data_IF_350470668016
#
_entry.id   IF_350470668016
#
_cell.length_a   1.000
_cell.length_b   1.000
_cell.length_c   1.000
_cell.angle_alpha   90.00
_cell.angle_beta   90.00
_cell.angle_gamma   90.00
#
_symmetry.space_group_name_H-M   'P 1'
#
loop_
_entity.id
_entity.type
_entity.pdbx_description
1 polymer ?
#
# COMPACT_ATOMS: atom_id res chain seq x y z
N UNK A 1 13.18 17.20 0.36
CA UNK A 1 14.12 16.75 -0.26
C UNK A 1 14.40 15.30 0.11
N UNK A 2 14.06 14.33 -0.84
CA UNK A 2 14.64 13.12 -0.73
C UNK A 2 15.70 12.60 0.00
N UNK A 3 15.76 12.07 0.78
CA UNK A 3 17.03 11.07 0.99
C UNK A 3 17.35 9.77 0.88
N UNK A 4 18.58 9.36 0.63
CA UNK A 4 18.41 8.00 -0.30
C UNK A 4 20.18 7.16 1.02
N UNK A 5 19.32 6.03 1.12
CA UNK A 5 20.77 5.08 1.98
C UNK A 5 21.64 4.88 0.59
N UNK A 6 22.89 4.19 0.79
CA UNK A 6 23.56 3.68 0.12
C UNK A 6 23.07 2.16 -0.31
N UNK A 7 23.41 1.85 -1.53
CA UNK A 7 22.84 0.44 -1.60
C UNK A 7 23.07 -0.25 -1.51
N UNK A 8 24.55 -0.22 -0.93
CA UNK A 8 25.83 -1.77 -0.33
C UNK A 8 24.96 -1.89 1.16
N UNK A 9 24.72 -0.40 2.03
CA UNK A 9 24.26 -0.36 3.01
C UNK A 9 22.84 -1.07 3.33
N UNK A 10 21.84 -0.94 2.42
CA UNK A 10 20.55 -1.56 2.39
C UNK A 10 20.66 -3.13 2.09
N UNK A 11 21.80 -3.66 1.18
CA UNK A 11 22.28 -4.95 0.72
C UNK A 11 22.62 -5.60 2.07
N UNK A 12 23.87 -4.88 2.76
CA UNK A 12 24.20 -5.33 4.24
C UNK A 12 22.97 -6.03 5.41
N UNK A 13 22.16 -4.70 5.45
CA UNK A 13 20.84 -4.87 6.64
C UNK A 13 20.54 -5.96 6.56
N UNK A 14 19.70 -5.96 4.95
CA UNK A 14 18.60 -7.35 4.42
C UNK A 14 19.24 -8.14 4.25
N UNK A 15 20.05 -8.27 3.98
CA UNK A 15 21.31 -9.72 4.28
C UNK A 15 21.13 -10.22 5.72
N UNK A 16 21.87 -9.12 6.69
CA UNK A 16 21.71 -9.68 8.27
C UNK A 16 20.37 -9.67 8.85
N UNK A 17 19.00 -8.99 8.23
CA UNK A 17 17.67 -9.93 8.73
C UNK A 17 17.56 -11.29 8.34
N UNK A 18 18.03 -11.77 7.14
CA UNK A 18 17.85 -12.91 7.09
C UNK A 18 19.12 -14.31 7.54
N UNK A 19 20.62 -13.57 7.78
CA UNK A 19 20.68 -14.20 8.88
C UNK A 19 20.62 -14.29 10.23
N UNK A 20 20.50 -13.54 10.51
CA UNK A 20 19.69 -13.41 12.18
C UNK A 20 18.06 -13.93 12.27
N UNK A 21 17.87 -14.13 11.40
CA UNK A 21 16.13 -15.11 11.43
C UNK A 21 15.15 -14.24 11.49
N UNK A 22 15.27 -12.72 11.27
CA UNK A 22 14.25 -12.10 11.34
C UNK A 22 13.02 -12.14 10.93
N UNK A 23 11.98 -12.16 11.53
CA UNK A 23 10.37 -12.78 10.82
C UNK A 23 10.01 -11.94 9.84
N UNK A 24 10.07 -10.60 10.92
CA UNK A 24 9.13 -9.47 10.09
C UNK A 24 10.13 -8.22 10.05
N UNK A 25 10.14 -7.82 8.80
CA UNK A 25 10.32 -6.53 8.34
C UNK A 25 9.36 -5.39 8.08
N UNK A 26 9.39 -4.13 8.38
CA UNK A 26 8.53 -3.45 8.35
C UNK A 26 9.17 -2.00 7.65
N UNK A 27 9.20 -1.75 6.19
CA UNK A 27 10.06 -0.34 5.31
C UNK A 27 9.36 0.90 6.62
N UNK A 28 10.01 1.50 6.79
CA UNK A 28 9.63 3.20 7.43
C UNK A 28 9.39 3.97 6.22
N UNK A 29 9.69 3.76 5.14
CA UNK A 29 9.03 4.68 3.78
C UNK A 29 7.68 4.53 3.80
N UNK A 30 7.36 6.11 4.07
CA UNK A 30 5.55 5.79 3.39
C UNK A 30 5.10 5.92 2.21
N UNK A 31 6.04 5.97 0.95
CA UNK A 31 5.86 6.05 -0.02
C UNK A 31 6.85 5.03 -0.92
N UNK A 32 7.30 3.94 -0.26
CA UNK A 32 7.98 2.70 -1.46
C UNK A 32 6.94 2.30 -2.81
N UNK A 33 8.14 1.81 -3.52
CA UNK A 33 7.95 2.20 -4.69
C UNK A 33 7.86 3.28 -6.25
N UNK A 34 7.13 4.39 -5.26
CA UNK A 34 8.04 5.96 -5.80
C UNK A 34 9.14 5.80 -6.64
N UNK A 35 9.98 5.25 -6.24
CA UNK A 35 11.29 5.24 -7.14
C UNK A 35 12.48 4.09 -7.86
N UNK A 36 13.07 4.16 -8.59
CA UNK A 36 13.36 3.26 -9.25
C UNK A 36 14.21 2.24 -8.52
N UNK A 37 15.02 2.96 -7.55
CA UNK A 37 15.75 1.75 -6.63
C UNK A 37 14.59 1.13 -5.36
N UNK A 38 13.68 1.24 -5.50
CA UNK A 38 12.58 0.63 -4.01
C UNK A 38 12.61 -1.04 -5.26
N UNK A 39 12.25 -1.03 -6.22
CA UNK A 39 12.09 -2.45 -7.10
C UNK A 39 13.48 -3.27 -6.44
N UNK A 40 14.81 -2.13 -6.35
CA UNK A 40 15.98 -3.08 -5.98
C UNK A 40 15.71 -3.35 -5.02
N UNK A 41 15.70 -2.66 -3.91
CA UNK A 41 15.23 -2.98 -2.78
C UNK A 41 14.67 -4.33 -2.24
N UNK A 42 13.17 -4.42 -2.92
CA UNK A 42 12.02 -5.96 -2.60
C UNK A 42 12.71 -6.90 -3.51
N UNK A 43 13.78 -6.77 -4.45
CA UNK A 43 14.61 -7.98 -5.10
C UNK A 43 15.69 -8.44 -4.18
N UNK A 44 16.19 -7.76 -3.10
CA UNK A 44 17.47 -7.92 -1.99
C UNK A 44 16.45 -8.42 -0.90
N UNK A 45 15.00 -8.09 -0.64
CA UNK A 45 14.51 -8.82 0.21
C UNK A 45 13.34 -10.19 -0.20
N UNK A 46 13.52 -10.38 -1.56
CA UNK A 46 13.18 -11.76 -2.16
C UNK A 46 14.62 -12.68 -2.50
N UNK A 47 15.66 -12.43 -2.43
CA UNK A 47 16.95 -12.73 -2.23
C UNK A 47 17.42 -13.66 -0.86
N UNK A 48 17.02 -12.59 -0.25
CA UNK A 48 17.81 -12.73 1.57
C UNK A 48 16.67 -14.29 2.09
N UNK A 49 15.28 -13.72 1.68
CA UNK A 49 14.53 -15.16 1.85
C UNK A 49 14.58 -16.30 1.15
N UNK A 50 15.33 -16.26 0.17
CA UNK A 50 15.44 -17.30 -0.63
C UNK A 50 16.86 -18.23 -0.59
N UNK A 51 17.77 -17.98 0.25
CA UNK A 51 18.47 -17.94 0.56
C UNK A 51 19.07 -18.30 1.95
N UNK A 52 18.30 -17.35 3.16
CA UNK A 52 17.95 -17.90 4.20
C UNK A 52 16.64 -18.43 5.16
N UNK A 53 15.82 -18.34 4.51
CA UNK A 53 14.08 -18.45 4.48
C UNK A 53 13.76 -17.05 5.16
N UNK A 54 14.21 -16.18 5.41
CA UNK A 54 13.94 -15.06 6.45
C UNK A 54 14.34 -13.96 5.61
N UNK A 55 13.79 -12.69 5.55
CA UNK A 55 12.12 -12.56 6.50
C UNK A 55 11.36 -13.51 5.76
N UNK A 56 10.62 -13.68 6.85
CA UNK A 56 9.31 -14.26 6.61
C UNK A 56 8.04 -13.60 6.00
N UNK A 57 7.88 -11.94 6.29
CA UNK A 57 7.21 -11.25 5.83
C UNK A 57 7.39 -10.14 6.07
N UNK A 58 7.40 -9.23 4.77
CA UNK A 58 7.82 -7.57 4.59
C UNK A 58 6.66 -6.74 4.16
N UNK A 59 6.59 -5.88 4.37
CA UNK A 59 5.44 -5.10 5.04
C UNK A 59 6.09 -3.53 4.35
N UNK A 60 5.20 -2.90 3.68
CA UNK A 60 5.62 -1.38 3.12
C UNK A 60 4.34 -0.67 3.08
N UNK A 61 4.48 0.94 2.70
CA UNK A 61 2.88 1.58 2.49
C UNK A 61 3.66 2.04 1.33
N UNK A 62 2.58 1.44 0.60
CA UNK A 62 3.08 1.72 -1.19
C UNK A 62 2.19 3.29 -1.71
N UNK A 63 3.58 4.14 -2.40
CA UNK A 63 3.10 5.59 -3.13
C UNK A 63 2.00 5.05 -4.02
N UNK A 64 1.15 6.56 -3.85
CA UNK A 64 0.24 6.18 -4.79
C UNK A 64 0.54 6.73 -6.47
N UNK A 65 1.24 7.43 -6.64
CA UNK A 65 1.81 7.87 -8.67
C UNK A 65 2.84 6.95 -9.26
N UNK A 66 3.10 5.68 -8.67
CA UNK A 66 3.71 4.91 -9.19
C UNK A 66 3.60 3.45 -10.04
N UNK A 67 2.11 3.48 -10.58
CA UNK A 67 1.05 2.46 -10.41
C UNK A 67 1.80 1.44 -11.17
N UNK A 68 2.82 1.10 -12.25
CA UNK A 68 3.24 -0.18 -12.85
C UNK A 68 4.70 -0.57 -12.08
N UNK A 69 4.91 0.28 -11.29
CA UNK A 69 6.21 -0.12 -10.49
C UNK A 69 5.65 -0.98 -9.03
N UNK A 70 4.63 -0.05 -8.69
CA UNK A 70 4.03 -1.05 -7.62
C UNK A 70 3.65 -2.28 -7.92
N UNK A 71 2.96 -2.17 -9.17
CA UNK A 71 2.24 -3.33 -9.32
C UNK A 71 3.34 -4.67 -9.53
N UNK A 72 4.79 -4.55 -10.32
CA UNK A 72 5.96 -5.26 -10.29
C UNK A 72 6.20 -5.28 -8.97
N UNK A 73 6.97 -4.07 -8.22
CA UNK A 73 7.19 -5.02 -6.81
C UNK A 73 6.37 -5.75 -5.89
N UNK A 74 4.49 -5.65 -6.03
CA UNK A 74 4.03 -5.88 -5.40
C UNK A 74 3.68 -7.55 -5.97
N UNK A 75 3.33 -7.99 -6.98
CA UNK A 75 3.87 -8.72 -7.70
C UNK A 75 5.20 -9.62 -7.04
N UNK A 76 6.21 -9.23 -6.78
CA UNK A 76 7.29 -10.05 -6.53
C UNK A 76 7.22 -10.03 -5.26
N UNK A 77 6.96 -9.55 -4.30
CA UNK A 77 6.81 -9.62 -2.92
C UNK A 77 5.76 -10.87 -2.91
N UNK A 78 4.67 -10.74 -3.44
CA UNK A 78 3.44 -11.75 -3.30
C UNK A 78 3.95 -12.91 -4.00
N UNK A 79 4.36 -13.30 -5.09
CA UNK A 79 5.01 -14.77 -5.83
C UNK A 79 6.08 -15.19 -4.41
N UNK A 80 7.20 -14.81 -3.96
CA UNK A 80 7.68 -14.81 -2.85
C UNK A 80 7.32 -14.96 -1.19
N UNK A 81 6.07 -14.76 -1.17
CA UNK A 81 5.48 -15.25 -0.17
C UNK A 81 5.93 -14.08 0.95
N UNK A 82 6.26 -12.62 0.86
CA UNK A 82 6.80 -11.90 1.10
C UNK A 82 5.80 -10.80 1.82
N UNK A 83 4.76 -10.29 1.22
CA UNK A 83 3.61 -9.55 0.85
C UNK A 83 2.72 -10.31 1.06
N UNK A 84 1.07 -9.57 2.03
CA UNK A 84 0.06 -10.10 1.80
C UNK A 84 -0.84 -9.03 0.87
N UNK A 85 -0.04 -8.68 -0.34
CA UNK A 85 -1.09 -8.09 -1.05
C UNK A 85 -0.88 -6.28 -0.94
N UNK A 86 -2.22 -5.56 -1.67
CA UNK A 86 -1.70 -4.20 -1.70
C UNK A 86 -3.11 -3.63 -1.36
N UNK A 87 -2.71 -2.14 -0.52
CA UNK A 87 -3.69 -1.49 -0.01
C UNK A 87 -3.67 -0.32 -1.48
N UNK A 88 -5.36 -0.07 -1.61
CA UNK A 88 -6.27 0.48 -2.44
C UNK A 88 -7.07 1.43 -1.72
N UNK A 89 -6.32 2.48 -1.49
CA UNK A 89 -6.92 3.79 -0.15
C UNK A 89 -8.16 4.80 -0.86
N UNK A 90 -9.56 4.56 -0.52
CA UNK A 90 -9.89 5.73 -1.25
C UNK A 90 -10.22 7.16 -0.20
N UNK A 91 -10.24 6.63 0.97
CA UNK A 91 -10.25 7.45 2.21
C UNK A 91 -11.76 7.57 2.17
N UNK A 92 -12.44 8.47 1.01
CA UNK A 92 -13.96 8.79 0.93
C UNK A 92 -13.97 8.64 0.00
N UNK A 93 -15.09 8.39 -0.85
CA UNK A 93 -15.87 8.49 -2.32
C UNK A 93 -15.85 9.33 -2.51
N UNK A 94 -16.79 10.84 -1.50
CA UNK A 94 -17.59 11.68 -1.36
C UNK A 94 -16.37 12.64 -2.00
N UNK A 95 -16.72 13.50 -2.93
CA UNK A 95 -15.92 14.63 -3.12
C UNK A 95 -15.76 16.04 -3.16
N UNK A 96 -16.59 16.16 -2.03
CA UNK A 96 -16.78 17.19 -1.04
C UNK A 96 -15.89 17.12 0.05
N UNK A 97 -16.09 15.71 0.71
CA UNK A 97 -15.48 15.31 1.79
C UNK A 97 -13.66 15.20 1.34
N UNK A 98 -13.26 14.85 0.35
CA UNK A 98 -12.03 14.87 0.01
C UNK A 98 -11.45 16.46 -0.15
N UNK A 99 -12.23 16.87 -1.10
CA UNK A 99 -12.06 18.55 -0.97
C UNK A 99 -11.63 19.32 0.47
N UNK A 100 -12.05 19.22 1.72
CA UNK A 100 -12.34 19.71 2.88
C UNK A 100 -10.79 18.89 3.13
N UNK A 101 -10.62 17.72 3.19
CA UNK A 101 -9.27 17.47 3.53
C UNK A 101 -7.78 17.85 2.53
N UNK A 102 -8.61 17.89 1.36
CA UNK A 102 -7.35 18.58 0.52
C UNK A 102 -6.45 17.28 -0.31
N UNK A 103 -7.56 16.23 -0.21
CA UNK A 103 -7.35 15.12 -0.75
C UNK A 103 -7.60 15.12 -2.63
N UNK A 104 -7.32 14.27 -3.47
CA UNK A 104 -7.28 13.47 -4.34
C UNK A 104 -7.65 12.55 -4.63
N UNK A 105 -8.57 11.39 -5.02
CA UNK A 105 -8.81 10.10 -5.07
C UNK A 105 -7.98 9.73 -6.55
N UNK A 106 -8.17 8.50 -6.74
CA UNK A 106 -7.81 8.08 -7.97
C UNK A 106 -8.97 7.64 -8.61
N UNK A 107 -9.50 8.25 -9.91
CA UNK A 107 -11.06 7.63 -10.47
C UNK A 107 -10.98 6.19 -10.55
N UNK A 108 -12.77 6.50 -10.01
CA UNK A 108 -13.06 4.93 -9.95
C UNK A 108 -12.65 3.83 -11.00
N UNK A 109 -12.81 4.36 -12.65
CA UNK A 109 -12.53 3.58 -14.03
C UNK A 109 -10.98 2.90 -13.21
N UNK A 110 -9.83 3.70 -13.24
CA UNK A 110 -8.79 3.49 -12.87
C UNK A 110 -8.20 2.42 -11.48
N UNK A 111 -9.51 2.84 -10.50
CA UNK A 111 -9.59 1.69 -9.75
C UNK A 111 -10.06 0.64 -9.96
N UNK A 112 -10.97 0.39 -10.79
CA UNK A 112 -11.47 -0.98 -11.48
C UNK A 112 -10.59 -1.50 -12.27
N UNK A 113 -10.10 -1.22 -12.86
CA UNK A 113 -8.70 -1.37 -13.87
C UNK A 113 -7.51 -1.81 -12.95
N UNK A 114 -7.31 -1.24 -11.82
CA UNK A 114 -6.03 -1.81 -10.42
C UNK A 114 -6.49 -3.04 -10.28
N UNK A 115 -7.71 -3.34 -9.97
CA UNK A 115 -8.35 -4.17 -9.17
C UNK A 115 -8.04 -5.29 -10.27
N UNK A 116 -8.62 -5.02 -11.19
CA UNK A 116 -8.75 -6.30 -12.59
C UNK A 116 -7.41 -7.06 -12.43
N UNK A 117 -6.05 -5.79 -12.80
CA UNK A 117 -4.81 -6.08 -12.85
C UNK A 117 -4.07 -7.15 -11.76
N UNK A 118 -4.70 -6.57 -10.12
CA UNK A 118 -4.13 -7.40 -9.66
C UNK A 118 -4.54 -8.42 -9.07
N UNK A 119 -5.92 -8.95 -9.50
CA UNK A 119 -6.62 -10.11 -9.36
C UNK A 119 -6.12 -10.72 -9.98
N UNK A 120 -5.77 -10.77 -11.39
CA UNK A 120 -5.53 -11.51 -12.40
C UNK A 120 -3.53 -11.69 -11.98
N UNK A 121 -3.10 -11.23 -11.51
CA UNK A 121 -2.10 -11.71 -11.00
C UNK A 121 -1.67 -12.35 -9.50
N UNK A 122 -3.09 -12.49 -8.95
CA UNK A 122 -3.26 -13.33 -7.74
C UNK A 122 -2.77 -12.63 -6.63
N UNK A 123 -2.55 -10.77 -6.68
CA UNK A 123 -2.05 -10.13 -5.70
C UNK A 123 -3.38 -9.52 -4.78
N UNK A 124 -3.53 -10.24 -3.78
CA UNK A 124 -4.84 -10.07 -2.63
C UNK A 124 -5.06 -7.91 -2.89
N UNK A 125 -5.96 -7.64 -2.71
CA UNK A 125 -6.33 -6.03 -2.73
C UNK A 125 -7.29 -5.76 -1.58
N UNK A 126 -6.78 -4.88 -0.54
CA UNK A 126 -7.34 -4.28 0.30
C UNK A 126 -8.17 -2.63 0.18
N UNK A 127 -8.87 -2.68 0.47
CA UNK A 127 -9.57 -0.93 -0.03
C UNK A 127 -9.88 -0.77 1.74
N UNK A 128 -9.67 0.94 1.51
CA UNK A 128 -9.50 0.89 3.10
C UNK A 128 -10.47 2.44 3.05
N UNK A 129 -11.50 3.08 3.88
CA UNK A 129 -12.01 4.09 3.90
C UNK A 129 -12.08 4.38 5.45
N UNK A 130 -11.94 5.79 5.16
CA UNK A 130 -12.22 6.59 7.17
C UNK A 130 -13.55 7.12 6.69
N UNK A 131 -13.81 6.98 8.50
CA UNK A 131 -15.55 7.17 8.87
C UNK A 131 -15.04 8.56 9.60
N UNK A 132 -15.66 9.55 10.04
CA UNK A 132 -15.71 10.46 10.17
C UNK A 132 -14.94 12.05 9.82
N UNK A 133 -14.51 11.74 8.76
CA UNK A 133 -13.87 12.78 7.78
C UNK A 133 -14.91 14.50 7.84
N UNK A 134 -14.21 15.42 8.13
CA UNK A 134 -14.76 16.54 7.96
C UNK A 134 -15.91 16.69 6.35
N UNK A 135 -17.23 16.76 6.89
CA UNK A 135 -18.14 17.17 5.95
C UNK A 135 -18.93 15.85 5.63
N UNK A 136 -18.14 15.01 5.50
CA UNK A 136 -18.96 13.11 5.70
C UNK A 136 -20.18 13.23 6.22
N UNK A 137 -20.96 12.87 5.61
CA UNK A 137 -22.54 12.53 6.48
C UNK A 137 -22.88 11.01 6.28
N UNK A 138 -23.80 10.41 7.68
CA UNK A 138 -23.65 8.96 6.98
C UNK A 138 -24.70 8.42 5.78
N UNK A 139 -25.17 9.12 5.05
CA UNK A 139 -25.49 8.84 4.00
C UNK A 139 -24.49 8.75 3.08
N UNK A 140 -24.36 10.03 3.06
CA UNK A 140 -23.04 10.21 1.45
C UNK A 140 -21.52 8.41 2.00
N UNK A 141 -21.35 8.19 3.33
CA UNK A 141 -20.58 7.49 4.05
C UNK A 141 -21.20 6.01 3.77
N UNK A 142 -22.18 5.76 3.34
CA UNK A 142 -23.08 4.58 3.30
C UNK A 142 -23.21 4.35 1.57
N UNK A 143 -23.28 5.84 0.94
CA UNK A 143 -23.41 5.19 -0.56
C UNK A 143 -21.53 4.92 -1.34
N UNK A 144 -20.85 5.18 -0.68
CA UNK A 144 -19.54 5.16 -0.81
C UNK A 144 -19.35 4.17 -0.45
N UNK A 145 -19.44 3.11 0.34
CA UNK A 145 -19.33 1.90 0.96
C UNK A 145 -20.46 1.01 -0.55
N UNK A 146 -21.30 1.47 -0.74
CA UNK A 146 -22.26 0.39 -1.51
C UNK A 146 -21.76 0.81 -3.03
N UNK A 147 -20.43 1.79 -3.36
CA UNK A 147 -19.95 2.24 -4.44
C UNK A 147 -18.66 1.12 -4.37
N UNK A 148 -18.18 0.78 -3.59
CA UNK A 148 -16.65 0.28 -3.30
C UNK A 148 -17.20 -0.84 -3.66
N UNK A 149 -17.78 -1.72 -3.12
CA UNK A 149 -18.64 -2.88 -3.09
C UNK A 149 -19.24 -3.59 -4.53
N UNK A 150 -19.75 -2.11 -4.86
CA UNK A 150 -20.36 -2.37 -6.22
C UNK A 150 -19.23 -2.47 -7.71
N UNK A 151 -18.40 -1.87 -7.40
CA UNK A 151 -16.68 -2.21 -7.99
C UNK A 151 -16.21 -3.48 -8.12
N UNK A 152 -16.63 -4.24 -6.99
CA UNK A 152 -16.07 -5.48 -7.08
C UNK A 152 -14.68 -5.76 -6.94
N UNK A 153 -14.52 -6.93 -6.89
CA UNK A 153 -12.89 -7.63 -6.94
C UNK A 153 -11.50 -6.81 -5.73
N UNK A 154 -12.13 -6.83 -4.45
CA UNK A 154 -11.76 -6.54 -2.93
C UNK A 154 -11.85 -7.76 -2.46
N UNK A 155 -10.36 -8.19 -1.76
CA UNK A 155 -10.20 -9.43 -0.94
C UNK A 155 -10.79 -8.71 0.79
N UNK A 156 -10.80 -7.34 0.96
CA UNK A 156 -10.99 -7.13 2.47
C UNK A 156 -11.38 -5.51 2.00
N UNK A 157 -12.47 -4.88 2.55
CA UNK A 157 -12.75 -3.81 3.20
C UNK A 157 -12.47 -3.00 4.46
N UNK A 158 -11.50 -2.25 5.09
CA UNK A 158 -11.21 -1.78 6.05
C UNK A 158 -11.47 -0.68 6.43
N UNK A 159 -12.59 0.25 7.09
CA UNK A 159 -13.01 0.94 8.03
C UNK A 159 -12.26 1.71 9.07
N UNK A 160 -11.71 2.65 8.86
CA UNK A 160 -10.82 3.11 9.70
C UNK A 160 -11.62 4.64 10.84
N UNK A 161 -11.84 5.03 12.15
CA UNK A 161 -12.27 6.30 12.59
C UNK A 161 -11.06 7.30 12.44
N UNK A 162 -11.57 8.73 11.64
CA UNK A 162 -10.97 9.57 11.92
C UNK A 162 -10.39 10.18 12.90
N UNK A 163 -9.07 10.01 13.01
CA UNK A 163 -8.18 10.36 14.04
C UNK A 163 -7.07 11.59 13.86
N UNK A 164 -7.28 13.16 14.59
CA UNK A 164 -7.16 13.81 14.21
C UNK A 164 -5.74 13.89 15.08
N UNK A 165 -4.44 14.12 14.23
CA UNK A 165 -3.22 13.73 14.71
C UNK A 165 -3.12 15.34 15.61
N UNK A 166 -1.81 15.66 16.66
CA UNK A 166 -1.56 16.94 17.02
C UNK A 166 -0.47 17.58 15.55
N UNK A 167 -0.63 18.59 15.78
CA UNK A 167 0.09 19.93 14.12
C UNK A 167 -0.53 19.19 12.68
N UNK A 168 -1.20 18.53 13.15
CA UNK A 168 -2.51 18.60 11.54
C UNK A 168 -3.22 19.97 11.16
N UNK A 169 -3.56 20.03 9.57
CA UNK A 169 -4.27 21.27 9.55
C UNK A 169 -5.63 21.38 9.49
N UNK A 170 -6.19 19.92 10.09
CA UNK A 170 -7.27 19.35 9.85
C UNK A 170 -8.22 19.57 11.11
#
# INVERSE_FOLDING_TARGET
KVRRFPSQRLQDEVMWFGDNRIAFVFSADANFGMYQWDLATAQMMVAAKSAFGYPQAFRCCYGKNAEDRIFEIATLLEKAGLSKGVTLSFQSTNSQTLQNIGRRNIKLDTYRSLQTRYHQANVPVYTELILGLPGETYTSFSNGIEEILQAGLHDQIGVFLCTILPNTDM
#
